data_IF_840922891169
#
_entry.id   IF_840922891169
#
_cell.length_a   1.000
_cell.length_b   1.000
_cell.length_c   1.000
_cell.angle_alpha   90.00
_cell.angle_beta   90.00
_cell.angle_gamma   90.00
#
_symmetry.space_group_name_H-M   'P 1'
#
loop_
_entity.id
_entity.type
_entity.pdbx_description
1 polymer ?
#
# COMPACT_ATOMS: atom_id res chain seq x y z
N UNK A 1 27.59 6.88 59.73
CA UNK A 1 27.81 5.52 59.30
C UNK A 1 26.09 5.33 58.55
N UNK A 2 26.35 6.16 56.92
CA UNK A 2 26.52 5.70 56.19
C UNK A 2 27.09 4.45 55.35
N UNK A 3 25.99 3.93 54.99
CA UNK A 3 25.75 2.45 53.96
C UNK A 3 24.90 3.45 52.71
N UNK A 4 25.57 3.16 51.64
CA UNK A 4 25.60 3.56 50.41
C UNK A 4 24.24 3.30 49.67
N UNK A 5 22.84 3.89 50.02
CA UNK A 5 21.65 3.89 48.15
C UNK A 5 22.60 4.25 47.12
N UNK A 6 23.32 3.24 46.78
CA UNK A 6 23.83 4.15 44.73
C UNK A 6 22.48 3.49 44.10
N UNK A 7 21.28 4.11 44.33
CA UNK A 7 20.16 3.73 42.74
C UNK A 7 20.60 4.10 41.91
N UNK A 8 20.89 2.99 40.57
CA UNK A 8 21.47 3.43 39.57
C UNK A 8 20.48 3.35 38.56
N UNK A 9 20.50 4.98 38.00
CA UNK A 9 19.67 6.09 37.68
C UNK A 9 20.76 5.25 35.84
N UNK A 10 20.20 4.34 35.86
CA UNK A 10 20.24 4.08 34.00
C UNK A 10 19.92 5.13 32.92
N UNK A 11 20.63 5.88 32.81
CA UNK A 11 20.32 6.91 31.26
C UNK A 11 19.62 6.08 30.36
N UNK A 12 19.00 5.47 30.21
CA UNK A 12 18.07 5.32 28.90
C UNK A 12 18.94 6.42 28.11
N UNK A 13 19.60 5.71 26.87
CA UNK A 13 19.73 7.01 25.73
C UNK A 13 18.62 7.17 25.00
N UNK A 14 17.90 8.71 24.42
CA UNK A 14 17.27 8.18 23.58
C UNK A 14 17.25 7.85 22.64
N UNK A 15 16.23 6.63 21.90
CA UNK A 15 16.06 5.69 20.80
C UNK A 15 16.40 6.86 19.42
N UNK A 16 17.06 7.30 18.97
CA UNK A 16 16.72 8.32 17.97
C UNK A 16 16.06 7.67 16.88
N UNK A 17 15.09 7.93 16.52
CA UNK A 17 14.05 7.67 15.83
C UNK A 17 14.42 7.77 14.17
N UNK A 18 15.43 6.69 13.71
CA UNK A 18 16.24 6.66 12.73
C UNK A 18 14.92 6.89 11.69
N UNK A 19 14.93 8.03 11.08
CA UNK A 19 13.89 8.46 9.92
C UNK A 19 14.28 7.93 8.37
N UNK A 20 15.26 6.99 8.07
CA UNK A 20 15.50 6.24 7.38
C UNK A 20 14.80 4.92 6.93
N UNK A 21 14.38 4.38 7.76
CA UNK A 21 13.54 3.27 7.72
C UNK A 21 12.04 3.08 7.33
N UNK A 22 11.26 4.50 6.76
CA UNK A 22 10.39 4.82 5.83
C UNK A 22 10.77 5.55 4.76
N UNK A 23 12.36 5.46 3.69
CA UNK A 23 12.13 5.78 2.77
C UNK A 23 11.43 4.29 1.63
N UNK A 24 10.48 4.27 1.57
CA UNK A 24 9.92 3.58 0.69
C UNK A 24 10.02 4.02 -1.39
N UNK A 25 10.83 4.72 -1.25
CA UNK A 25 11.13 5.87 -2.32
C UNK A 25 12.43 4.99 -2.41
N UNK A 26 12.66 4.22 -3.54
CA UNK A 26 14.71 3.62 -4.03
C UNK A 26 15.32 4.99 -4.25
N UNK A 27 16.15 5.46 -3.20
CA UNK A 27 17.09 6.20 -3.36
C UNK A 27 18.07 5.95 -4.73
N UNK A 28 18.58 5.03 -5.35
CA UNK A 28 19.07 4.57 -6.32
C UNK A 28 17.89 5.22 -7.28
N UNK A 29 18.23 5.77 -8.70
CA UNK A 29 17.56 5.75 -9.90
C UNK A 29 18.19 4.27 -9.79
N UNK A 30 17.35 4.02 -11.66
CA UNK A 30 18.26 2.52 -12.01
C UNK A 30 19.45 3.38 -12.66
N UNK A 31 20.73 2.36 -13.14
CA UNK A 31 21.82 2.71 -13.50
C UNK A 31 21.49 3.12 -15.20
N UNK A 32 21.69 3.75 -15.42
CA UNK A 32 21.65 4.24 -17.06
C UNK A 32 21.86 3.40 -18.14
N UNK A 33 22.88 2.20 -17.59
CA UNK A 33 23.05 1.00 -18.16
C UNK A 33 21.80 0.20 -18.96
N UNK A 34 20.96 -0.04 -18.02
CA UNK A 34 19.53 -1.27 -18.57
C UNK A 34 18.46 -0.71 -19.64
N UNK A 35 18.29 0.84 -19.45
CA UNK A 35 17.20 1.36 -20.49
C UNK A 35 17.55 1.06 -21.60
N UNK A 36 18.71 1.12 -22.22
CA UNK A 36 18.27 0.45 -23.56
C UNK A 36 17.86 -0.53 -23.88
N UNK A 37 18.12 -1.57 -23.18
CA UNK A 37 17.52 -3.09 -23.73
C UNK A 37 16.08 -2.87 -23.80
N UNK A 38 15.08 -2.13 -23.30
CA UNK A 38 13.73 -1.60 -23.61
C UNK A 38 13.28 -1.03 -24.95
N UNK A 39 14.37 -0.63 -25.79
CA UNK A 39 14.66 -0.10 -27.12
C UNK A 39 14.16 -0.92 -28.19
N UNK A 40 14.85 -2.29 -28.20
CA UNK A 40 14.69 -3.20 -28.90
C UNK A 40 13.79 -4.11 -29.20
N UNK A 41 12.71 -3.94 -28.00
CA UNK A 41 11.62 -5.00 -27.82
C UNK A 41 10.82 -4.13 -29.53
N UNK A 42 11.40 -5.10 -30.31
CA UNK A 42 10.21 -5.06 -31.53
C UNK A 42 8.65 -5.44 -31.45
N UNK A 43 8.01 -4.01 -31.16
CA UNK A 43 6.48 -4.26 -31.45
C UNK A 43 6.14 -4.54 -32.46
N UNK A 44 5.64 -6.20 -32.54
CA UNK A 44 4.95 -6.74 -34.21
C UNK A 44 3.87 -6.16 -34.19
N UNK A 45 3.62 -5.14 -34.42
CA UNK A 45 2.84 -4.32 -35.02
C UNK A 45 1.95 -5.06 -36.24
N UNK A 46 2.72 -5.85 -37.01
CA UNK A 46 2.44 -6.04 -38.23
C UNK A 46 1.24 -6.83 -38.32
N UNK A 47 0.99 -7.68 -37.31
CA UNK A 47 0.22 -8.75 -37.45
C UNK A 47 -0.97 -8.35 -35.87
N UNK A 48 -0.98 -6.93 -35.71
CA UNK A 48 -1.87 -6.80 -34.85
C UNK A 48 -3.34 -6.04 -35.02
N UNK A 49 -3.12 -5.71 -36.54
CA UNK A 49 -4.07 -4.45 -36.42
C UNK A 49 -4.75 -5.56 -38.35
N UNK A 50 -6.12 -5.86 -38.23
CA UNK A 50 -6.06 -6.38 -39.57
C UNK A 50 -6.88 -5.48 -40.22
N UNK A 51 -5.49 -4.79 -41.06
CA UNK A 51 -5.59 -3.51 -42.24
C UNK A 51 -6.19 -4.22 -43.38
N UNK A 52 -5.82 -5.56 -43.97
CA UNK A 52 -5.58 -5.88 -45.20
C UNK A 52 -6.77 -5.53 -46.65
N UNK A 53 -8.27 -5.81 -45.16
CA UNK A 53 -9.32 -5.12 -45.89
C UNK A 53 -10.06 -4.14 -45.94
N UNK A 54 -9.16 -3.34 -44.79
CA UNK A 54 -9.51 -1.90 -44.58
C UNK A 54 -9.97 -0.79 -45.92
N UNK A 55 -10.86 -0.52 -46.29
CA UNK A 55 -10.68 0.77 -47.03
C UNK A 55 -10.08 2.22 -46.29
N UNK A 56 -9.64 3.04 -47.54
CA UNK A 56 -8.96 3.86 -47.09
C UNK A 56 -8.82 4.97 -46.22
N UNK A 57 -10.64 5.14 -46.50
CA UNK A 57 -11.61 5.77 -45.49
C UNK A 57 -11.53 5.82 -44.07
N UNK A 58 -11.46 4.45 -44.07
CA UNK A 58 -11.88 3.34 -42.96
C UNK A 58 -10.42 3.48 -41.61
N UNK A 59 -9.31 3.28 -42.64
CA UNK A 59 -7.97 3.27 -42.15
C UNK A 59 -7.78 4.84 -41.63
N UNK A 60 -8.41 6.02 -42.83
CA UNK A 60 -8.15 7.30 -41.87
C UNK A 60 -8.91 7.98 -40.75
N UNK A 61 -10.03 7.62 -40.74
CA UNK A 61 -10.96 7.39 -39.72
C UNK A 61 -10.07 7.05 -38.58
N UNK A 62 -10.22 5.59 -38.74
CA UNK A 62 -9.12 4.85 -37.56
C UNK A 62 -8.40 5.39 -36.80
N UNK A 63 -7.13 6.10 -37.76
CA UNK A 63 -6.48 7.32 -37.40
C UNK A 63 -6.55 8.24 -36.20
N UNK A 64 -7.50 9.30 -37.05
CA UNK A 64 -7.99 10.15 -36.35
C UNK A 64 -8.63 9.46 -34.52
N UNK A 65 -9.38 8.85 -34.55
CA UNK A 65 -9.97 8.00 -33.63
C UNK A 65 -8.64 7.63 -32.53
N UNK A 66 -8.14 6.86 -33.00
CA UNK A 66 -6.40 6.78 -32.38
C UNK A 66 -5.48 8.04 -32.15
N UNK A 67 -5.50 8.85 -32.35
CA UNK A 67 -5.03 10.19 -32.13
C UNK A 67 -5.89 10.96 -31.22
N UNK A 68 -7.43 10.99 -30.89
CA UNK A 68 -8.19 11.46 -29.91
C UNK A 68 -8.18 10.48 -29.13
N UNK A 69 -8.03 9.22 -29.22
CA UNK A 69 -7.95 8.19 -28.23
C UNK A 69 -6.12 8.66 -27.01
N UNK A 70 -5.38 8.96 -27.86
CA UNK A 70 -3.99 8.96 -27.62
C UNK A 70 -4.01 10.58 -26.59
N UNK A 71 -4.63 11.48 -27.14
CA UNK A 71 -4.65 12.66 -26.55
C UNK A 71 -5.22 12.83 -25.47
N UNK A 72 -6.94 12.27 -25.09
CA UNK A 72 -7.73 11.88 -24.27
C UNK A 72 -6.82 11.28 -23.36
N UNK A 73 -6.20 10.31 -23.41
CA UNK A 73 -5.16 9.11 -22.48
C UNK A 73 -3.94 10.47 -21.75
N UNK A 74 -3.35 11.40 -22.99
CA UNK A 74 -2.54 12.44 -22.51
C UNK A 74 -3.10 13.69 -21.45
N UNK A 75 -4.23 13.45 -21.55
CA UNK A 75 -5.24 14.72 -20.69
C UNK A 75 -5.35 13.80 -19.58
N UNK A 76 -5.71 12.79 -19.31
CA UNK A 76 -5.81 11.91 -18.07
C UNK A 76 -4.88 11.89 -16.93
N UNK A 77 -3.58 11.30 -17.80
CA UNK A 77 -2.01 11.09 -17.35
C UNK A 77 -1.91 12.56 -16.95
N UNK A 78 -2.37 13.63 -17.47
CA UNK A 78 -2.21 15.01 -17.01
C UNK A 78 -2.98 15.38 -15.81
N UNK A 79 -4.02 14.89 -16.24
CA UNK A 79 -4.35 15.54 -14.62
C UNK A 79 -4.49 14.30 -13.45
N UNK A 80 -4.20 13.00 -13.52
CA UNK A 80 -3.87 12.47 -12.62
C UNK A 80 -2.87 12.93 -11.97
N UNK A 81 -1.58 12.88 -12.80
CA UNK A 81 -0.32 13.47 -12.07
C UNK A 81 -0.27 15.04 -11.67
N UNK A 82 -1.10 15.60 -12.12
CA UNK A 82 -1.54 16.48 -10.97
C UNK A 82 -2.19 16.76 -9.79
N UNK A 83 -3.71 15.65 -9.58
CA UNK A 83 -4.31 15.44 -8.71
C UNK A 83 -3.43 14.70 -7.79
N UNK A 84 -2.32 13.80 -7.95
CA UNK A 84 -1.28 12.78 -7.01
C UNK A 84 0.08 14.03 -6.39
N UNK A 85 0.53 14.77 -7.13
CA UNK A 85 0.67 16.60 -6.32
C UNK A 85 -0.21 17.02 -5.54
N UNK A 86 -0.90 17.37 -5.74
CA UNK A 86 -1.89 17.91 -4.77
C UNK A 86 -2.00 16.92 -3.65
N UNK A 87 -2.40 15.59 -4.10
CA UNK A 87 -2.41 14.59 -2.52
C UNK A 87 -0.88 15.09 -1.96
N UNK A 88 0.28 14.62 -2.67
CA UNK A 88 1.22 14.59 -1.73
C UNK A 88 1.95 15.86 -0.90
N UNK A 89 1.22 17.28 -1.49
CA UNK A 89 1.59 18.33 -0.78
C UNK A 89 0.36 18.62 0.49
N UNK A 90 -0.59 17.89 -0.19
CA UNK A 90 -1.62 17.76 1.57
C UNK A 90 -1.23 16.89 2.68
N UNK A 91 -0.40 15.59 1.97
CA UNK A 91 0.27 15.14 2.87
C UNK A 91 1.49 15.45 3.26
N UNK A 92 2.34 16.09 2.66
CA UNK A 92 3.65 17.00 3.31
C UNK A 92 3.16 18.43 4.49
N UNK A 93 2.04 18.98 4.18
CA UNK A 93 1.14 19.71 4.87
C UNK A 93 1.32 18.99 6.19
N UNK A 94 0.19 18.40 6.12
CA UNK A 94 -0.14 17.42 7.45
C UNK A 94 1.01 16.81 7.95
N UNK A 95 1.96 16.48 7.50
CA UNK A 95 2.82 15.86 8.05
C UNK A 95 3.94 17.27 9.11
N UNK A 96 3.80 18.22 8.25
CA UNK A 96 4.62 19.30 8.92
C UNK A 96 3.77 19.90 10.23
N UNK A 97 2.37 19.99 10.33
CA UNK A 97 1.53 20.04 11.09
C UNK A 97 2.01 19.19 12.10
N UNK A 98 1.52 18.28 11.31
CA UNK A 98 1.85 17.32 13.08
C UNK A 98 3.35 17.10 13.45
N UNK A 99 4.50 17.24 13.00
CA UNK A 99 5.45 17.60 13.44
C UNK A 99 5.97 18.85 14.24
N UNK A 100 5.25 19.81 13.68
CA UNK A 100 5.02 20.90 14.47
C UNK A 100 4.33 21.00 16.09
N UNK A 101 2.85 20.12 15.87
CA UNK A 101 2.05 19.97 17.14
C UNK A 101 3.01 18.92 18.14
N UNK A 102 3.77 17.63 17.58
CA UNK A 102 4.65 17.03 17.99
C UNK A 102 5.72 17.81 19.33
N UNK A 103 6.37 18.93 18.20
CA UNK A 103 7.32 19.92 18.71
C UNK A 103 6.87 20.50 20.48
N UNK A 104 5.73 20.79 19.57
CA UNK A 104 5.12 21.79 20.76
C UNK A 104 4.56 21.41 22.40
N UNK A 105 3.89 20.13 21.86
CA UNK A 105 3.58 18.86 22.97
C UNK A 105 5.05 18.92 24.00
N UNK A 106 6.32 18.08 23.44
CA UNK A 106 7.48 17.95 23.74
C UNK A 106 7.68 19.49 24.73
N UNK A 107 8.10 20.07 23.92
CA UNK A 107 8.09 21.72 24.82
C UNK A 107 7.56 21.80 25.94
N UNK A 108 6.50 21.82 25.90
CA UNK A 108 5.14 22.05 27.09
C UNK A 108 5.44 20.60 28.10
N UNK A 109 5.49 19.79 27.64
CA UNK A 109 6.06 18.37 28.51
C UNK A 109 7.23 19.02 29.24
N UNK A 110 8.22 19.35 28.80
CA UNK A 110 9.68 20.25 29.14
C UNK A 110 9.46 20.76 30.52
N UNK A 111 8.92 21.76 29.66
CA UNK A 111 7.97 23.29 30.37
C UNK A 111 6.91 22.75 32.30
N UNK A 112 6.72 21.78 31.86
CA UNK A 112 5.95 20.97 32.59
C UNK A 112 6.90 20.15 34.26
N UNK A 113 7.62 19.78 33.50
CA UNK A 113 8.48 18.93 33.97
C UNK A 113 9.23 19.89 35.13
N UNK A 114 9.98 21.17 34.23
CA UNK A 114 10.84 21.78 34.64
C UNK A 114 9.72 22.54 35.97
N UNK A 115 8.56 22.62 35.85
CA UNK A 115 7.69 23.41 36.85
C UNK A 115 7.16 22.32 38.09
N UNK A 116 7.36 20.94 37.59
CA UNK A 116 6.93 20.10 38.82
C UNK A 116 8.18 20.32 39.77
N UNK A 117 9.62 19.50 38.89
CA UNK A 117 10.86 19.75 39.79
C UNK A 117 11.10 21.39 40.79
N UNK A 118 10.88 22.26 40.12
CA UNK A 118 10.45 23.35 41.05
C UNK A 118 9.83 23.42 42.27
N UNK A 119 8.28 22.71 42.06
CA UNK A 119 7.50 22.64 42.91
C UNK A 119 8.24 21.16 44.02
N UNK A 120 8.61 20.48 43.46
CA UNK A 120 9.75 19.47 44.35
C UNK A 120 10.69 20.44 45.48
N UNK A 121 11.85 21.12 44.75
CA UNK A 121 12.50 22.29 45.87
C UNK A 121 11.27 22.92 46.71
N UNK A 122 10.69 23.91 46.25
CA UNK A 122 9.86 24.35 47.20
C UNK A 122 9.11 23.31 47.82
N UNK A 123 8.46 22.14 47.84
CA UNK A 123 7.91 21.06 49.21
C UNK A 123 9.28 20.50 50.02
N UNK A 124 10.44 20.48 49.74
CA UNK A 124 11.09 20.33 50.10
C UNK A 124 11.97 21.20 51.56
N UNK A 125 11.58 22.60 50.75
CA UNK A 125 12.30 23.40 51.81
C UNK A 125 11.30 23.82 52.77
N UNK A 126 9.67 24.10 52.36
CA UNK A 126 8.54 23.79 52.96
C UNK A 126 8.59 22.58 54.28
N UNK A 127 8.91 21.59 53.92
CA UNK A 127 8.88 20.21 54.94
C UNK A 127 9.69 20.86 55.73
N UNK A 128 11.80 21.04 55.05
CA UNK A 128 12.48 22.01 56.08
C UNK A 128 12.23 22.74 57.10
N UNK A 129 11.28 23.85 56.81
CA UNK A 129 11.00 24.83 57.67
C UNK A 129 10.04 24.52 58.80
N UNK A 130 9.31 23.57 58.69
CA UNK A 130 8.27 23.05 59.81
C UNK A 130 8.67 22.47 60.93
N UNK A 131 9.89 21.58 60.12
CA UNK A 131 10.51 20.35 61.13
C UNK A 131 11.10 21.74 61.74
N UNK A 132 11.88 22.61 60.95
CA UNK A 132 12.82 23.17 61.79
C UNK A 132 11.71 24.18 62.91
N UNK A 133 10.51 24.74 62.54
CA UNK A 133 10.08 25.48 63.87
C UNK A 133 9.85 24.43 64.57
N UNK A 134 9.06 23.33 64.48
CA UNK A 134 8.72 21.95 65.78
C UNK A 134 9.83 22.02 66.65
N UNK A 135 11.05 22.08 66.02
CA UNK A 135 12.09 22.04 66.84
C UNK A 135 13.02 23.20 68.07
N UNK A 136 12.09 24.41 67.84
CA UNK A 136 12.63 25.22 68.81
C UNK A 136 11.01 26.01 69.89
N UNK A 137 10.45 24.69 69.88
CA UNK A 137 9.03 25.39 71.15
C UNK A 137 8.53 24.43 72.42
N UNK A 138 9.86 23.74 72.92
CA UNK A 138 9.96 22.77 74.26
C UNK A 138 10.97 23.35 75.17
N UNK A 139 10.91 23.92 75.26
CA UNK A 139 11.73 24.51 76.70
C UNK A 139 10.63 25.83 76.92
N UNK A 140 9.86 26.40 78.11
CA UNK A 140 9.90 27.12 79.21
C UNK A 140 8.33 26.80 79.52
N UNK A 141 8.07 25.82 80.78
CA UNK A 141 7.30 26.08 81.62
C UNK A 141 7.75 25.74 82.63
N UNK A 142 7.63 27.08 84.05
CA UNK A 142 7.98 26.67 85.78
C UNK A 142 7.71 27.69 86.20
N UNK A 143 6.21 27.23 87.12
CA UNK A 143 4.65 27.91 87.75
C UNK A 143 5.89 28.78 89.24
N UNK A 144 5.42 29.43 89.57
CA UNK A 144 4.93 30.30 90.62
C UNK A 144 6.05 30.18 91.82
N UNK A 145 6.15 31.32 92.85
CA UNK A 145 6.74 31.25 93.60
C UNK A 145 6.08 32.41 94.68
N UNK A 146 5.79 31.67 96.19
CA UNK A 146 4.77 33.02 96.89
C UNK A 146 4.93 32.44 98.40
N UNK A 147 5.47 32.99 99.44
CA UNK A 147 5.05 33.58 100.57
C UNK A 147 5.51 34.07 101.94
N UNK A 148 5.31 34.58 102.67
CA UNK A 148 5.19 34.69 103.98
C UNK A 148 6.01 35.92 104.72
N UNK A 149 5.98 36.58 105.89
CA UNK A 149 6.01 37.65 106.78
C UNK A 149 6.11 37.63 107.97
N UNK A 150 7.27 38.35 108.88
CA UNK A 150 6.67 39.24 109.86
C UNK A 150 8.11 39.01 111.65
N UNK A 151 7.91 40.19 112.30
CA UNK A 151 8.00 40.42 113.40
C UNK A 151 9.04 40.69 114.17
N UNK A 152 9.64 41.61 114.50
CA UNK A 152 10.38 42.17 116.29
C UNK A 152 10.23 43.36 116.31
N UNK A 153 10.51 44.25 117.51
CA UNK A 153 9.59 43.92 119.45
C UNK A 153 10.15 45.33 120.05
N UNK A 154 9.65 44.99 120.69
CA UNK A 154 9.43 45.99 121.94
C UNK A 154 10.37 46.38 122.37
N UNK A 155 10.78 47.71 123.05
CA UNK A 155 11.18 48.24 124.24
C UNK A 155 10.79 49.80 125.06
N UNK A 156 11.15 49.78 126.18
CA UNK A 156 10.31 49.71 127.29
C UNK A 156 11.17 50.21 128.66
N UNK A 157 10.11 51.04 129.75
CA UNK A 157 10.21 52.11 130.77
C UNK A 157 11.47 52.97 131.05
N UNK A 158 11.66 53.21 132.56
CA UNK A 158 10.77 53.65 133.33
C UNK A 158 11.76 54.35 134.48
N UNK A 159 10.99 55.10 135.28
CA UNK A 159 11.57 55.31 137.11
C UNK A 159 12.75 56.41 137.00
N UNK A 160 12.22 57.33 137.90
CA UNK A 160 12.82 57.27 139.41
C UNK A 160 12.97 58.29 139.93
N UNK A 161 13.10 58.53 141.35
CA UNK A 161 13.14 59.06 143.06
C UNK A 161 14.18 59.95 142.85
N UNK A 162 14.57 60.76 143.91
CA UNK A 162 13.93 61.12 145.48
C UNK A 162 14.46 62.58 145.86
N UNK A 163 13.66 63.06 146.96
CA UNK A 163 13.92 63.10 148.43
C UNK A 163 12.96 63.54 149.08
N UNK A 164 13.84 64.20 150.18
CA UNK A 164 12.60 64.09 151.25
C UNK A 164 12.99 65.34 152.43
N UNK A 165 12.14 66.43 152.75
CA UNK A 165 11.85 67.33 153.93
C UNK A 165 12.51 67.63 154.29
N UNK A 166 12.70 69.40 153.95
CA UNK A 166 12.91 70.62 154.64
C UNK A 166 13.04 71.81 153.53
N UNK A 167 12.50 72.64 153.49
CA UNK A 167 11.73 73.46 155.07
C UNK A 167 9.83 73.22 154.85
N UNK A 168 9.92 73.61 155.86
CA UNK A 168 7.79 73.81 155.90
C UNK A 168 7.15 74.98 155.57
N UNK A 169 7.82 75.63 154.96
CA UNK A 169 7.31 77.62 154.78
C UNK A 169 7.02 77.11 152.81
N UNK A 170 7.68 76.62 152.09
CA UNK A 170 7.68 76.69 150.78
C UNK A 170 6.47 75.99 150.31
N UNK A 171 5.91 75.24 151.14
CA UNK A 171 4.82 74.27 150.90
C UNK A 171 4.06 75.27 150.25
N UNK A 172 2.91 76.19 150.97
CA UNK A 172 1.98 76.51 150.36
C UNK A 172 2.38 77.86 149.20
N UNK A 173 3.41 78.38 148.62
CA UNK A 173 3.86 78.93 147.18
C UNK A 173 3.81 77.19 146.38
N UNK A 174 4.58 76.40 146.89
CA UNK A 174 4.71 75.01 145.71
C UNK A 174 3.19 74.37 145.39
N UNK A 175 2.02 75.02 146.58
CA UNK A 175 1.02 74.17 146.55
C UNK A 175 0.29 75.05 145.21
N UNK A 176 0.33 76.18 144.95
CA UNK A 176 0.14 77.18 144.26
C UNK A 176 0.63 76.70 142.92
N UNK A 177 1.97 77.11 142.88
CA UNK A 177 2.47 76.02 141.50
C UNK A 177 1.66 74.69 141.35
N UNK A 178 1.79 73.65 142.22
CA UNK A 178 1.03 72.55 141.57
C UNK A 178 -0.28 72.42 141.40
N UNK A 179 -0.91 73.36 141.99
CA UNK A 179 -2.35 73.33 141.19
C UNK A 179 -2.48 74.25 139.84
N UNK A 180 -1.28 75.05 139.85
CA UNK A 180 -1.27 75.66 138.33
C UNK A 180 -0.83 74.55 137.51
N UNK A 181 0.59 73.47 137.99
CA UNK A 181 0.99 72.33 136.79
C UNK A 181 0.03 71.33 136.73
N UNK A 182 -0.90 71.08 137.94
CA UNK A 182 -2.04 70.14 138.10
C UNK A 182 -3.47 70.93 136.72
N UNK A 183 -3.20 71.95 136.24
CA UNK A 183 -4.31 72.61 135.03
C UNK A 183 -3.87 72.35 133.95
N UNK A 184 -1.92 72.33 133.87
CA UNK A 184 -1.67 72.61 132.61
C UNK A 184 -1.24 70.91 132.67
N UNK A 185 -0.91 70.12 133.52
CA UNK A 185 -1.29 68.61 133.04
C UNK A 185 -2.67 68.47 132.67
N UNK A 186 -3.73 68.67 133.50
CA UNK A 186 -5.07 68.39 132.97
C UNK A 186 -5.44 68.69 131.20
N UNK A 187 -5.22 69.99 130.93
CA UNK A 187 -4.84 70.43 129.30
C UNK A 187 -3.90 69.75 128.70
N UNK A 188 -3.12 69.29 128.80
CA UNK A 188 -2.37 68.45 128.16
C UNK A 188 -2.61 67.10 127.74
N UNK A 189 -3.40 66.59 129.50
CA UNK A 189 -4.23 65.39 129.10
C UNK A 189 -5.59 65.38 128.14
N UNK A 190 -5.91 66.68 128.05
CA UNK A 190 -7.18 66.98 127.14
C UNK A 190 -6.87 66.66 125.44
N UNK A 191 -5.32 67.77 125.36
CA UNK A 191 -4.83 67.97 124.47
C UNK A 191 -4.28 66.08 123.54
N UNK A 192 -3.47 65.29 124.46
CA UNK A 192 -3.24 63.92 124.23
C UNK A 192 -4.64 63.06 123.81
N UNK A 193 -5.85 63.37 124.50
CA UNK A 193 -6.95 62.87 124.27
C UNK A 193 -7.92 63.39 122.82
N UNK A 194 -7.61 64.73 122.51
CA UNK A 194 -7.90 65.15 121.17
C UNK A 194 -6.77 64.36 119.98
N UNK A 195 -5.68 64.66 120.20
CA UNK A 195 -4.55 64.10 119.48
C UNK A 195 -4.57 62.41 119.39
N UNK A 196 -5.11 61.68 120.17
CA UNK A 196 -5.65 60.43 120.70
C UNK A 196 -6.37 60.15 119.48
N UNK A 197 -7.74 60.61 119.69
CA UNK A 197 -9.15 60.33 118.81
C UNK A 197 -8.78 60.87 117.39
N UNK A 198 -8.03 62.24 117.03
CA UNK A 198 -7.51 62.74 115.97
C UNK A 198 -6.61 61.79 115.31
N UNK A 199 -5.62 60.89 116.00
CA UNK A 199 -4.66 59.93 115.18
C UNK A 199 -5.77 58.61 114.98
N UNK A 200 -6.49 58.65 115.90
CA UNK A 200 -7.46 56.95 115.78
C UNK A 200 -8.62 57.02 114.57
N UNK A 201 -8.83 58.25 114.38
CA UNK A 201 -9.62 58.61 113.33
C UNK A 201 -8.73 58.92 111.94
N UNK A 202 -7.57 59.37 111.95
CA UNK A 202 -7.02 59.38 111.02
C UNK A 202 -6.56 57.86 110.18
N UNK A 203 -6.24 57.49 111.33
CA UNK A 203 -6.00 55.75 111.17
C UNK A 203 -6.93 55.23 110.54
N UNK A 204 -8.43 55.46 111.01
CA UNK A 204 -9.77 54.81 110.39
C UNK A 204 -9.98 55.43 108.99
N UNK A 205 -9.42 56.66 108.59
CA UNK A 205 -9.70 57.29 107.42
C UNK A 205 -8.84 56.84 106.29
N UNK A 206 -7.16 56.42 107.02
CA UNK A 206 -6.37 55.58 105.65
C UNK A 206 -6.46 54.48 105.86
N UNK A 207 -7.28 53.55 106.67
CA UNK A 207 -7.87 52.12 106.25
C UNK A 207 -9.20 52.30 105.65
N UNK A 208 -9.70 53.27 105.36
CA UNK A 208 -11.16 53.30 104.14
C UNK A 208 -10.05 53.82 102.97
N UNK A 209 -9.59 54.84 103.52
CA UNK A 209 -9.04 55.38 101.79
C UNK A 209 -7.55 54.28 101.39
N UNK A 210 -7.10 52.72 102.26
CA UNK A 210 -6.94 51.54 101.36
C UNK A 210 -7.12 50.72 100.97
N UNK A 211 -8.78 50.48 101.67
CA UNK A 211 -10.03 49.50 101.23
C UNK A 211 -10.87 50.15 99.77
N UNK A 212 -11.00 51.61 99.66
CA UNK A 212 -11.14 52.20 98.35
C UNK A 212 -9.89 52.05 97.32
N UNK A 213 -8.84 52.54 97.78
CA UNK A 213 -7.55 51.82 96.78
C UNK A 213 -7.66 50.92 96.26
N UNK A 214 -7.59 49.62 96.99
CA UNK A 214 -7.67 48.42 96.94
C UNK A 214 -8.71 47.25 95.78
N UNK A 215 -10.23 48.25 96.10
CA UNK A 215 -11.38 48.35 95.53
C UNK A 215 -11.20 48.66 94.11
N UNK A 216 -10.23 49.94 94.01
CA UNK A 216 -10.26 50.84 92.59
C UNK A 216 -8.86 49.82 91.74
N UNK A 217 -7.84 49.16 92.67
CA UNK A 217 -7.16 47.87 91.91
C UNK A 217 -7.86 46.63 91.40
N UNK A 218 -8.54 46.81 92.03
CA UNK A 218 -10.05 45.23 91.94
C UNK A 218 -10.43 45.94 90.26
N UNK A 219 -11.41 46.87 90.42
CA UNK A 219 -11.58 47.94 89.63
C UNK A 219 -10.98 47.53 88.12
N UNK A 220 -9.78 48.13 88.14
CA UNK A 220 -9.28 48.59 86.82
C UNK A 220 -8.46 47.01 86.40
N UNK A 221 -8.44 45.97 87.32
CA UNK A 221 -7.97 44.38 86.78
C UNK A 221 -9.60 43.80 86.34
N UNK A 222 -10.43 44.03 86.54
CA UNK A 222 -11.62 43.68 86.24
C UNK A 222 -12.03 44.09 84.96
N UNK A 223 -11.83 45.28 84.84
CA UNK A 223 -11.79 46.10 83.35
C UNK A 223 -10.55 45.89 82.36
N UNK A 224 -9.81 45.39 82.75
CA UNK A 224 -8.57 44.85 81.82
C UNK A 224 -8.80 43.21 81.68
N UNK A 225 -9.55 42.86 82.25
CA UNK A 225 -9.99 41.26 81.79
C UNK A 225 -11.58 41.20 81.12
N UNK A 226 -12.28 42.30 81.18
CA UNK A 226 -13.27 42.76 80.39
C UNK A 226 -12.69 43.10 78.84
N UNK A 227 -11.87 43.92 79.12
CA UNK A 227 -11.05 44.16 77.63
C UNK A 227 -10.72 42.88 76.73
N UNK A 228 -9.80 42.39 77.41
CA UNK A 228 -9.42 41.19 76.95
C UNK A 228 -10.27 40.27 76.74
N UNK A 229 -11.20 39.94 77.59
CA UNK A 229 -12.70 39.18 76.58
C UNK A 229 -13.15 39.74 75.55
N UNK A 230 -13.53 41.13 75.85
CA UNK A 230 -14.16 41.43 74.94
C UNK A 230 -13.34 41.51 73.41
N UNK A 231 -11.95 41.58 73.16
CA UNK A 231 -10.70 41.37 72.07
C UNK A 231 -10.92 39.65 71.80
N UNK A 232 -10.84 39.21 72.66
CA UNK A 232 -11.01 37.89 72.56
C UNK A 232 -12.04 37.21 72.00
N UNK A 233 -13.03 37.86 71.73
CA UNK A 233 -14.73 37.68 71.54
C UNK A 233 -14.68 38.26 69.71
N UNK A 234 -14.13 39.27 69.70
CA UNK A 234 -13.71 40.29 68.35
C UNK A 234 -13.06 38.76 67.34
N UNK A 235 -11.66 38.09 68.24
CA UNK A 235 -11.22 37.09 67.09
C UNK A 235 -11.97 35.96 67.20
N UNK A 236 -12.86 35.60 68.07
CA UNK A 236 -13.95 34.35 67.55
C UNK A 236 -14.49 34.72 66.79
N UNK A 237 -14.94 36.20 66.13
CA UNK A 237 -16.36 36.26 65.44
C UNK A 237 -15.80 36.09 63.72
N UNK A 238 -14.40 36.83 63.92
CA UNK A 238 -13.98 37.26 62.80
C UNK A 238 -13.36 35.85 62.48
N UNK A 239 -12.73 34.59 63.59
CA UNK A 239 -12.51 33.70 62.89
C UNK A 239 -13.57 32.76 62.30
N UNK A 240 -14.62 33.07 63.07
CA UNK A 240 -16.26 32.29 62.13
C UNK A 240 -16.78 32.84 61.29
N UNK A 241 -16.36 34.12 60.70
CA UNK A 241 -16.48 34.85 59.51
C UNK A 241 -15.39 34.29 58.15
N UNK A 242 -14.42 34.13 58.66
CA UNK A 242 -13.47 32.99 57.96
C UNK A 242 -13.65 31.75 57.92
N UNK A 243 -13.99 31.13 58.95
CA UNK A 243 -14.68 29.59 58.81
C UNK A 243 -15.65 29.63 57.71
N UNK A 244 -16.74 30.43 57.50
CA UNK A 244 -17.97 30.27 56.91
C UNK A 244 -17.53 30.80 55.73
N UNK A 245 -16.30 31.50 55.18
CA UNK A 245 -16.09 31.80 54.02
C UNK A 245 -15.42 30.99 53.53
N UNK A 246 -14.44 30.41 54.04
CA UNK A 246 -13.89 28.93 53.84
C UNK A 246 -14.75 27.49 53.25
N UNK A 247 -15.81 27.27 54.30
CA UNK A 247 -17.03 26.57 53.98
C UNK A 247 -17.63 26.92 52.70
N UNK A 248 -18.09 28.03 52.50
CA UNK A 248 -18.43 28.36 50.82
C UNK A 248 -17.57 28.07 49.61
N UNK A 249 -16.35 28.50 49.98
CA UNK A 249 -15.15 28.55 49.15
C UNK A 249 -14.87 26.64 48.63
N UNK A 250 -15.15 25.78 49.76
CA UNK A 250 -14.80 24.55 49.53
C UNK A 250 -15.72 24.06 48.80
N UNK A 251 -17.38 24.61 49.09
CA UNK A 251 -18.56 23.88 48.26
C UNK A 251 -18.41 24.00 47.03
N UNK A 252 -18.18 25.78 46.50
CA UNK A 252 -17.62 25.70 44.93
C UNK A 252 -16.78 25.24 44.43
N UNK A 253 -15.60 24.98 44.93
CA UNK A 253 -14.84 23.62 44.63
C UNK A 253 -15.31 22.59 44.39
N UNK A 254 -16.24 22.05 45.50
CA UNK A 254 -16.78 20.92 45.27
C UNK A 254 -17.88 20.45 44.10
N UNK A 255 -18.95 22.00 43.77
CA UNK A 255 -19.41 21.88 42.79
C UNK A 255 -18.73 21.82 41.37
N UNK A 256 -17.15 22.94 41.40
CA UNK A 256 -16.71 22.73 40.25
C UNK A 256 -16.25 21.52 39.89
N UNK A 257 -15.47 20.42 40.86
CA UNK A 257 -14.91 19.17 40.46
C UNK A 257 -16.48 18.53 40.03
N UNK A 258 -17.38 18.40 40.53
CA UNK A 258 -18.46 17.15 39.85
C UNK A 258 -18.57 17.96 38.69
N UNK A 259 -18.25 19.31 38.28
CA UNK A 259 -19.19 19.39 36.54
C UNK A 259 -17.67 18.96 36.06
N UNK A 260 -16.53 19.26 35.99
CA UNK A 260 -15.27 19.08 35.51
C UNK A 260 -15.81 17.46 35.15
N UNK A 261 -15.96 16.50 36.68
CA UNK A 261 -16.08 15.06 36.05
C UNK A 261 -17.18 14.65 35.00
N UNK A 262 -18.57 15.38 35.33
CA UNK A 262 -19.22 15.38 33.95
C UNK A 262 -19.01 15.71 32.82
N UNK A 263 -17.92 16.40 32.55
CA UNK A 263 -17.86 17.05 31.52
C UNK A 263 -16.47 15.95 30.84
N UNK A 264 -15.89 15.60 31.55
CA UNK A 264 -14.88 14.39 31.79
C UNK A 264 -15.66 12.93 30.80
N UNK A 265 -16.47 12.68 31.93
CA UNK A 265 -17.45 11.74 31.10
C UNK A 265 -18.01 11.79 30.16
N UNK A 266 -18.84 12.52 29.93
CA UNK A 266 -19.33 13.58 28.23
C UNK A 266 -18.29 12.89 27.38
N UNK A 267 -17.06 13.56 27.76
CA UNK A 267 -15.87 13.31 26.62
C UNK A 267 -15.62 11.74 26.36
N UNK A 268 -15.17 11.11 27.47
CA UNK A 268 -14.91 9.78 27.04
C UNK A 268 -16.13 8.85 26.48
N UNK A 269 -17.25 9.48 26.48
CA UNK A 269 -18.43 9.04 25.93
C UNK A 269 -18.29 9.22 24.16
N UNK A 270 -17.83 10.54 24.12
CA UNK A 270 -17.84 11.10 22.52
C UNK A 270 -16.47 10.20 21.96
N UNK A 271 -15.31 10.29 22.74
CA UNK A 271 -14.11 9.35 22.50
C UNK A 271 -14.32 7.80 21.84
N UNK A 272 -15.62 7.28 22.99
CA UNK A 272 -15.85 5.85 22.43
C UNK A 272 -17.01 5.76 21.25
N UNK A 273 -17.68 6.87 20.78
CA UNK A 273 -18.41 6.94 19.42
C UNK A 273 -17.47 7.58 18.43
N UNK A 274 -16.70 7.94 18.49
CA UNK A 274 -15.34 8.20 17.51
C UNK A 274 -14.29 6.75 17.18
N UNK A 275 -14.08 6.32 17.99
CA UNK A 275 -13.33 5.15 18.49
C UNK A 275 -14.41 4.37 17.38
N UNK A 276 -15.20 3.93 17.70
CA UNK A 276 -16.55 3.26 17.02
C UNK A 276 -16.65 3.51 15.41
N UNK A 277 -16.80 4.71 15.05
CA UNK A 277 -16.59 5.06 13.81
C UNK A 277 -15.49 4.91 12.94
N UNK A 278 -14.50 5.13 13.97
CA UNK A 278 -13.45 4.83 13.20
C UNK A 278 -13.43 3.34 12.40
N UNK A 279 -13.18 2.35 13.56
CA UNK A 279 -13.44 1.04 13.68
C UNK A 279 -14.27 0.59 12.17
N UNK A 280 -15.21 1.08 12.34
CA UNK A 280 -16.67 0.89 10.86
C UNK A 280 -15.57 1.44 9.47
N UNK A 281 -15.10 2.70 9.55
CA UNK A 281 -14.66 3.13 8.33
C UNK A 281 -13.13 2.47 8.41
N UNK A 282 -12.54 1.63 8.93
CA UNK A 282 -11.20 0.60 8.78
C UNK A 282 -11.97 -0.59 7.99
N UNK A 283 -13.22 -1.17 8.61
CA UNK A 283 -13.76 -2.37 8.47
C UNK A 283 -14.18 -1.95 6.96
N UNK A 284 -14.63 -1.28 6.48
CA UNK A 284 -15.43 -0.66 5.54
C UNK A 284 -14.29 -0.36 4.02
N UNK A 285 -12.84 -0.15 4.83
CA UNK A 285 -11.50 0.39 3.99
C UNK A 285 -11.32 -1.31 3.40
N UNK A 286 -10.46 -1.98 4.37
CA UNK A 286 -10.36 -3.16 4.44
C UNK A 286 -11.73 -4.10 3.76
N UNK A 287 -12.16 -3.92 3.24
CA UNK A 287 -13.45 -4.29 2.67
C UNK A 287 -13.50 -4.10 0.87
N UNK A 288 -13.21 -2.77 0.38
CA UNK A 288 -13.01 -2.16 -0.96
C UNK A 288 -11.52 -2.51 -1.25
N UNK A 289 -10.64 -2.45 -0.24
CA UNK A 289 -9.69 -3.55 -0.49
C UNK A 289 -9.25 -5.07 -0.99
N UNK A 290 -10.52 -5.80 -0.33
CA UNK A 290 -10.53 -6.97 -0.95
C UNK A 290 -11.53 -6.88 -2.02
N UNK A 291 -12.73 -6.05 -2.58
CA UNK A 291 -13.00 -5.97 -3.70
C UNK A 291 -12.44 -5.76 -4.59
N UNK A 292 -11.14 -4.72 -4.65
CA UNK A 292 -10.38 -4.15 -5.72
C UNK A 292 -9.42 -5.44 -6.11
N UNK A 293 -8.86 -6.37 -5.28
CA UNK A 293 -8.20 -7.24 -5.31
C UNK A 293 -8.76 -8.13 -6.02
N UNK A 294 -10.10 -8.41 -5.90
CA UNK A 294 -10.70 -9.56 -6.47
C UNK A 294 -10.75 -9.21 -8.02
N UNK A 295 -11.63 -7.62 -8.41
CA UNK A 295 -11.45 -7.05 -9.72
C UNK A 295 -10.15 -7.00 -10.41
N UNK A 296 -9.02 -6.55 -9.45
CA UNK A 296 -7.55 -6.94 -10.18
C UNK A 296 -7.72 -8.51 -10.55
N UNK A 297 -7.45 -9.06 -10.01
CA UNK A 297 -7.88 -11.22 -9.80
C UNK A 297 -8.14 -11.41 -11.12
N UNK A 298 -9.83 -10.77 -11.16
CA UNK A 298 -10.81 -11.29 -12.58
C UNK A 298 -10.20 -10.34 -13.82
N UNK A 299 -9.68 -9.33 -13.48
CA UNK A 299 -9.40 -8.46 -14.70
C UNK A 299 -7.85 -9.32 -15.07
N UNK A 300 -7.13 -9.87 -14.50
CA UNK A 300 -5.83 -10.68 -14.81
C UNK A 300 -6.25 -12.19 -15.68
N UNK A 301 -7.18 -12.71 -14.99
CA UNK A 301 -7.70 -14.15 -15.55
C UNK A 301 -8.06 -13.94 -16.72
N UNK A 302 -9.27 -12.58 -16.91
CA UNK A 302 -9.63 -12.44 -18.35
C UNK A 302 -9.04 -12.23 -19.72
N UNK A 303 -7.66 -11.23 -19.29
CA UNK A 303 -6.42 -10.90 -20.11
C UNK A 303 -5.90 -11.98 -20.51
N UNK A 304 -5.54 -13.12 -19.47
CA UNK A 304 -5.23 -14.58 -19.64
C UNK A 304 -5.56 -15.05 -20.94
N UNK A 305 -6.56 -15.47 -20.95
CA UNK A 305 -7.90 -16.00 -21.23
C UNK A 305 -7.94 -15.75 -22.93
N UNK A 306 -7.83 -13.93 -22.38
CA UNK A 306 -7.74 -13.27 -24.33
C UNK A 306 -6.66 -13.98 -25.06
N UNK A 307 -5.12 -13.69 -24.61
CA UNK A 307 -4.17 -14.09 -24.34
C UNK A 307 -4.05 -15.67 -25.32
N UNK A 308 -4.29 -16.35 -24.33
CA UNK A 308 -4.77 -17.94 -24.58
C UNK A 308 -5.15 -18.12 -26.22
N UNK A 309 -6.71 -17.45 -25.93
CA UNK A 309 -7.61 -17.61 -27.08
C UNK A 309 -6.89 -17.09 -28.76
N UNK A 310 -5.79 -15.98 -28.48
CA UNK A 310 -5.44 -15.44 -29.29
C UNK A 310 -4.14 -16.37 -29.92
N UNK A 311 -3.38 -16.62 -28.75
CA UNK A 311 -2.32 -18.04 -29.09
C UNK A 311 -3.06 -18.71 -30.20
N UNK A 312 -3.98 -19.71 -29.64
CA UNK A 312 -4.56 -20.43 -29.96
C UNK A 312 -5.40 -20.30 -31.77
N UNK A 313 -5.98 -19.06 -31.78
CA UNK A 313 -5.88 -18.50 -33.39
C UNK A 313 -4.84 -18.47 -34.33
N UNK A 314 -3.25 -17.69 -33.72
CA UNK A 314 -2.50 -17.75 -34.25
C UNK A 314 -1.79 -19.29 -35.17
N UNK A 315 -1.93 -20.20 -33.79
CA UNK A 315 -1.44 -21.42 -34.25
C UNK A 315 -2.49 -22.04 -35.09
N UNK A 316 -3.72 -21.95 -35.79
CA UNK A 316 -4.40 -22.61 -36.43
C UNK A 316 -4.07 -21.60 -37.04
N UNK A 317 -3.97 -20.75 -37.45
CA UNK A 317 -3.89 -19.46 -39.10
C UNK A 317 -1.54 -20.36 -39.19
N UNK A 318 -0.82 -20.53 -38.77
CA UNK A 318 0.28 -20.94 -39.16
C UNK A 318 0.12 -22.54 -39.09
N UNK A 319 -0.75 -23.62 -38.46
CA UNK A 319 -1.55 -25.12 -39.19
C UNK A 319 -1.98 -25.01 -40.52
N UNK A 320 -3.06 -23.51 -40.97
CA UNK A 320 -3.18 -23.34 -42.51
C UNK A 320 -2.61 -22.93 -43.33
N UNK A 321 -1.15 -22.31 -43.26
CA UNK A 321 -0.07 -21.76 -43.72
C UNK A 321 0.77 -23.16 -44.13
N UNK A 322 1.39 -23.96 -43.20
CA UNK A 322 1.99 -25.33 -43.31
C UNK A 322 1.04 -26.40 -44.33
N UNK A 323 -0.32 -25.70 -44.36
CA UNK A 323 -0.76 -26.91 -44.97
C UNK A 323 -1.39 -26.37 -46.49
N UNK A 324 -0.69 -24.90 -46.56
CA UNK A 324 -1.09 -24.53 -47.88
C UNK A 324 0.16 -24.74 -48.49
N UNK A 325 1.38 -24.72 -47.67
CA UNK A 325 3.01 -24.32 -48.25
C UNK A 325 2.77 -26.16 -48.63
N UNK A 326 2.27 -27.11 -48.02
CA UNK A 326 2.45 -28.53 -48.34
C UNK A 326 1.63 -28.73 -49.55
N UNK A 327 0.70 -28.21 -49.90
CA UNK A 327 -0.28 -28.46 -51.02
C UNK A 327 0.54 -27.08 -52.40
N UNK A 328 0.92 -26.37 -51.79
CA UNK A 328 2.01 -25.49 -52.99
C UNK A 328 3.12 -26.28 -53.84
N UNK A 329 3.73 -27.06 -52.67
CA UNK A 329 5.17 -28.04 -52.68
C UNK A 329 4.41 -29.19 -53.83
N UNK A 330 3.56 -29.86 -53.66
CA UNK A 330 3.20 -30.76 -54.20
C UNK A 330 2.46 -30.49 -55.38
N UNK A 331 2.04 -29.53 -55.65
CA UNK A 331 1.20 -28.72 -57.09
C UNK A 331 2.73 -28.47 -57.81
N UNK A 332 3.86 -27.85 -56.99
CA UNK A 332 5.36 -27.39 -57.84
C UNK A 332 5.39 -28.97 -58.59
N UNK A 333 5.80 -30.26 -57.77
CA UNK A 333 6.18 -30.88 -58.18
C UNK A 333 5.18 -31.69 -59.18
N UNK A 334 4.22 -31.65 -59.34
CA UNK A 334 3.18 -32.01 -60.65
C UNK A 334 3.25 -31.11 -61.67
N UNK A 335 3.98 -30.09 -61.54
CA UNK A 335 3.93 -29.13 -62.53
C UNK A 335 5.28 -29.53 -63.03
N UNK A 336 6.14 -29.95 -62.68
CA UNK A 336 7.60 -30.26 -62.85
C UNK A 336 7.51 -31.77 -63.51
N UNK A 337 6.85 -32.70 -63.34
CA UNK A 337 6.43 -34.06 -63.98
C UNK A 337 5.82 -33.42 -65.39
N UNK A 338 4.99 -32.69 -65.35
CA UNK A 338 4.23 -32.58 -66.18
C UNK A 338 5.04 -31.76 -67.58
N UNK A 339 6.02 -30.89 -66.81
CA UNK A 339 7.11 -30.54 -68.35
C UNK A 339 8.16 -31.54 -68.42
N UNK A 340 8.29 -32.54 -67.81
CA UNK A 340 9.64 -33.37 -67.97
C UNK A 340 8.38 -34.15 -68.79
N UNK A 341 7.21 -34.57 -69.00
CA UNK A 341 6.72 -35.59 -69.45
C UNK A 341 6.42 -34.69 -71.00
N UNK A 342 6.19 -33.34 -71.13
CA UNK A 342 5.85 -32.65 -72.43
C UNK A 342 7.30 -32.44 -73.19
N UNK A 343 8.59 -32.24 -72.28
CA UNK A 343 10.02 -32.50 -73.36
C UNK A 343 10.11 -34.03 -73.22
N UNK A 344 9.59 -34.73 -73.49
CA UNK A 344 9.70 -35.96 -73.72
C UNK A 344 8.82 -36.43 -74.84
N UNK A 345 7.52 -35.98 -74.80
CA UNK A 345 6.61 -35.85 -75.95
C UNK A 345 7.28 -34.94 -77.18
N UNK A 346 7.43 -33.76 -77.07
CA UNK A 346 8.87 -32.89 -77.98
C UNK A 346 9.68 -34.06 -78.89
N UNK A 347 10.52 -34.45 -77.61
CA UNK A 347 11.71 -35.46 -78.39
C UNK A 347 10.78 -36.40 -79.37
N UNK A 348 9.78 -37.17 -78.83
CA UNK A 348 9.40 -38.12 -80.05
C UNK A 348 8.94 -37.40 -80.71
N UNK A 349 8.07 -36.31 -81.11
CA UNK A 349 7.32 -35.36 -81.63
C UNK A 349 8.39 -34.90 -83.12
N UNK A 350 9.51 -34.41 -82.51
CA UNK A 350 10.68 -34.11 -83.29
C UNK A 350 11.18 -35.26 -84.16
N UNK A 351 11.46 -36.51 -83.53
CA UNK A 351 11.95 -37.58 -84.03
C UNK A 351 10.84 -38.16 -85.18
N UNK A 352 9.99 -38.22 -84.75
CA UNK A 352 8.67 -38.85 -86.11
C UNK A 352 8.37 -37.30 -87.01
N UNK A 353 8.89 -36.40 -86.87
CA UNK A 353 8.80 -35.09 -87.78
C UNK A 353 9.86 -35.49 -88.83
N UNK A 354 11.58 -35.96 -88.57
CA UNK A 354 12.24 -36.19 -89.15
C UNK A 354 12.11 -37.47 -89.96
N UNK A 355 11.24 -38.49 -89.50
CA UNK A 355 10.37 -40.02 -89.58
C UNK A 355 10.10 -39.58 -90.84
N UNK A 356 9.24 -38.38 -91.14
CA UNK A 356 8.06 -37.91 -91.64
C UNK A 356 8.98 -37.57 -93.49
N UNK A 357 9.64 -36.46 -92.99
CA UNK A 357 10.71 -35.86 -93.87
C UNK A 357 11.68 -36.75 -95.03
N UNK A 358 12.08 -38.44 -94.34
CA UNK A 358 12.08 -39.08 -95.14
C UNK A 358 10.81 -39.84 -95.77
N UNK A 359 9.63 -39.75 -95.97
CA UNK A 359 8.45 -39.90 -96.76
C UNK A 359 8.84 -39.47 -98.30
N UNK A 360 9.09 -38.20 -98.04
CA UNK A 360 8.95 -37.56 -99.88
C UNK A 360 10.14 -38.26 -100.50
N UNK A 361 11.27 -38.52 -99.48
CA UNK A 361 12.56 -39.14 -100.78
C UNK A 361 12.18 -40.62 -100.97
N UNK A 362 11.53 -41.50 -100.14
CA UNK A 362 11.22 -42.82 -100.19
C UNK A 362 10.08 -42.51 -101.37
N UNK A 363 8.73 -41.99 -101.49
CA UNK A 363 8.30 -41.93 -102.80
C UNK A 363 9.26 -41.42 -103.88
N UNK A 364 9.76 -40.43 -104.09
CA UNK A 364 10.16 -39.87 -105.18
C UNK A 364 10.93 -40.88 -105.26
N UNK A 365 12.19 -42.06 -104.72
CA UNK A 365 12.77 -43.25 -104.84
C UNK A 365 11.85 -44.17 -105.85
N UNK A 366 10.82 -43.86 -105.01
CA UNK A 366 9.62 -45.30 -105.62
C UNK A 366 9.05 -45.23 -106.89
N UNK A 367 8.87 -44.03 -107.36
CA UNK A 367 8.45 -43.13 -108.58
C UNK A 367 9.54 -43.01 -109.82
N UNK A 368 11.33 -42.90 -109.24
CA UNK A 368 12.34 -42.85 -110.18
C UNK A 368 12.03 -44.96 -110.41
N UNK A 369 12.11 -45.44 -109.21
CA UNK A 369 11.98 -46.86 -110.03
C UNK A 369 10.98 -47.95 -110.68
N UNK A 370 9.71 -47.46 -110.33
CA UNK A 370 8.43 -47.23 -111.61
C UNK A 370 8.98 -46.88 -112.83
N UNK A 371 9.52 -45.31 -113.02
CA UNK A 371 9.66 -44.96 -114.43
C UNK A 371 10.65 -45.81 -114.94
N UNK A 372 12.07 -46.07 -114.21
CA UNK A 372 13.23 -46.89 -114.83
C UNK A 372 12.50 -48.41 -115.20
N UNK A 373 11.71 -48.73 -114.47
CA UNK A 373 10.88 -50.32 -114.60
C UNK A 373 9.69 -49.81 -115.95
N UNK A 374 9.77 -48.73 -115.77
CA UNK A 374 8.69 -48.64 -117.44
C UNK A 374 9.45 -48.39 -118.26
N UNK A 375 10.75 -48.01 -118.50
CA UNK A 375 11.69 -48.01 -119.51
C UNK A 375 12.29 -49.09 -119.92
N UNK A 376 12.59 -49.17 -118.78
CA UNK A 376 13.00 -51.29 -119.06
C UNK A 376 12.33 -51.85 -119.82
N UNK A 377 10.78 -52.07 -119.15
CA UNK A 377 9.84 -52.67 -119.92
C UNK A 377 9.87 -52.23 -121.46
N UNK A 378 9.62 -50.88 -121.67
CA UNK A 378 9.38 -50.19 -122.92
C UNK A 378 10.73 -50.70 -123.78
N UNK A 379 12.00 -50.37 -123.42
CA UNK A 379 12.80 -50.63 -124.20
C UNK A 379 12.87 -52.26 -124.41
N UNK A 380 12.68 -53.07 -123.49
CA UNK A 380 12.75 -54.50 -123.56
C UNK A 380 11.64 -54.78 -124.94
N UNK A 381 10.41 -53.78 -124.44
CA UNK A 381 9.07 -54.18 -125.61
C UNK A 381 9.66 -53.77 -126.83
N UNK A 382 10.36 -52.52 -126.97
CA UNK A 382 10.91 -52.10 -128.27
C UNK A 382 12.12 -52.95 -129.06
N UNK A 383 12.68 -53.88 -128.51
CA UNK A 383 13.70 -54.65 -128.12
C UNK A 383 12.76 -55.60 -128.98
N UNK A 384 12.06 -56.77 -128.42
CA UNK A 384 11.01 -57.49 -128.67
C UNK A 384 10.11 -57.31 -130.34
N UNK A 385 9.62 -56.08 -130.32
CA UNK A 385 8.98 -55.60 -132.10
C UNK A 385 9.67 -55.59 -132.67
N UNK A 386 11.50 -55.40 -132.53
CA UNK A 386 12.49 -55.15 -133.68
C UNK A 386 12.81 -56.90 -133.82
N UNK A 387 12.83 -57.31 -132.87
CA UNK A 387 13.07 -59.12 -132.98
C UNK A 387 11.67 -60.00 -133.95
N UNK A 388 10.93 -59.21 -133.33
CA UNK A 388 9.44 -60.02 -134.25
C UNK A 388 9.51 -59.39 -135.48
N UNK A 389 9.90 -58.52 -135.83
CA UNK A 389 9.93 -57.64 -137.28
C UNK A 389 10.99 -58.22 -138.04
N UNK A 390 12.58 -58.48 -137.22
CA UNK A 390 13.65 -59.23 -137.72
C UNK A 390 12.81 -61.13 -138.34
N UNK A 391 12.12 -61.31 -136.89
CA UNK A 391 11.26 -62.57 -137.46
C UNK A 391 10.36 -62.79 -138.12
N UNK A 392 9.47 -61.57 -138.42
CA UNK A 392 8.66 -61.89 -139.92
C UNK A 392 8.95 -61.48 -140.92
N UNK A 393 10.43 -60.85 -141.16
CA UNK A 393 11.17 -60.64 -142.27
C UNK A 393 11.46 -61.86 -142.85
N UNK A 394 12.38 -62.77 -141.41
CA UNK A 394 12.72 -63.84 -141.59
C UNK A 394 11.93 -65.18 -141.99
N UNK A 395 10.40 -65.09 -141.77
CA UNK A 395 9.06 -66.01 -141.71
C UNK A 395 8.80 -65.46 -143.56
N UNK A 396 8.75 -64.21 -143.58
CA UNK A 396 8.65 -64.09 -145.05
C UNK A 396 9.81 -64.49 -146.37
N UNK A 397 10.79 -64.67 -145.86
CA UNK A 397 11.81 -64.89 -146.54
C UNK A 397 11.24 -66.77 -146.51
N UNK A 398 10.95 -67.31 -145.05
CA UNK A 398 10.88 -68.48 -145.07
C UNK A 398 9.50 -68.94 -145.86
N UNK A 399 8.12 -68.10 -145.94
CA UNK A 399 6.87 -68.47 -146.25
C UNK A 399 7.37 -68.35 -147.78
N UNK A 400 8.21 -67.36 -148.55
CA UNK A 400 8.63 -67.47 -149.78
C UNK A 400 9.10 -68.99 -150.31
N UNK A 401 9.52 -69.90 -149.34
CA UNK A 401 9.82 -71.36 -149.61
C UNK A 401 8.78 -72.45 -149.05
N UNK A 402 8.03 -72.26 -147.88
CA UNK A 402 6.92 -73.05 -147.70
C UNK A 402 5.87 -72.47 -147.63
N UNK A 403 4.66 -73.08 -148.33
CA UNK A 403 3.14 -73.40 -147.84
C UNK A 403 2.61 -74.40 -147.17
N UNK A 404 1.43 -74.40 -147.09
CA UNK A 404 0.53 -75.33 -146.42
C UNK A 404 1.22 -76.19 -144.92
N UNK A 405 0.76 -75.40 -143.93
CA UNK A 405 -0.26 -76.19 -142.82
C UNK A 405 -0.90 -75.02 -142.14
N UNK A 406 -1.91 -75.58 -141.31
CA UNK A 406 -3.18 -74.85 -140.90
C UNK A 406 -3.58 -75.08 -139.39
N UNK A 407 -4.33 -73.87 -138.98
CA UNK A 407 -4.88 -74.01 -137.42
C UNK A 407 -4.62 -74.58 -136.47
N UNK A 408 -4.86 -74.53 -135.12
CA UNK A 408 -5.77 -73.44 -134.24
C UNK A 408 -6.07 -73.89 -133.22
N UNK A 409 -6.82 -73.01 -132.05
CA UNK A 409 -6.59 -72.85 -131.00
C UNK A 409 -5.97 -73.75 -129.91
N UNK A 410 -6.07 -73.03 -128.78
CA UNK A 410 -7.03 -72.52 -127.71
C UNK A 410 -8.07 -73.19 -126.95
N UNK A 411 -8.35 -73.54 -125.73
CA UNK A 411 -7.42 -73.18 -124.35
C UNK A 411 -7.48 -73.77 -122.71
N UNK A 412 -6.93 -73.37 -122.12
CA UNK A 412 -7.29 -73.16 -120.35
C UNK A 412 -7.43 -74.71 -119.44
N UNK A 413 -7.03 -74.54 -119.09
CA UNK A 413 -7.31 -74.81 -117.29
C UNK A 413 -6.23 -75.13 -116.05
N UNK A 414 -6.63 -74.35 -114.87
CA UNK A 414 -5.49 -73.91 -113.97
C UNK A 414 -5.18 -75.32 -113.32
N UNK A 415 -4.13 -75.54 -112.82
CA UNK A 415 -3.80 -76.73 -111.61
C UNK A 415 -2.36 -76.13 -111.02
N UNK A 416 -2.47 -76.75 -109.57
CA UNK A 416 -1.08 -76.75 -109.00
C UNK A 416 -0.41 -75.32 -108.44
N UNK A 417 0.00 -75.03 -106.71
CA UNK A 417 0.06 -76.49 -105.89
C UNK A 417 0.19 -75.11 -104.30
N UNK A 418 -0.18 -75.09 -103.76
CA UNK A 418 -0.42 -76.19 -102.56
C UNK A 418 1.16 -76.10 -101.21
N UNK A 419 0.92 -75.46 -100.37
CA UNK A 419 2.37 -75.55 -99.15
C UNK A 419 2.10 -74.64 -98.41
N UNK A 420 1.32 -74.70 -96.94
CA UNK A 420 1.93 -75.41 -95.87
C UNK A 420 2.88 -75.07 -94.72
N UNK A 421 1.99 -74.86 -93.61
CA UNK A 421 2.50 -74.42 -92.29
C UNK A 421 3.22 -72.93 -92.10
N UNK A 422 2.91 -71.95 -90.89
CA UNK A 422 3.07 -72.58 -89.30
C UNK A 422 2.10 -71.65 -88.73
N UNK A 423 1.63 -72.55 -87.46
CA UNK A 423 0.91 -71.84 -86.10
C UNK A 423 1.36 -71.05 -85.81
N UNK A 424 0.60 -69.41 -85.64
CA UNK A 424 0.31 -68.53 -84.73
C UNK A 424 -0.61 -68.82 -83.69
N UNK A 425 -0.01 -68.83 -82.23
CA UNK A 425 -1.28 -68.73 -81.47
C UNK A 425 -2.06 -67.62 -81.29
N UNK A 426 -3.13 -67.36 -81.12
CA UNK A 426 -4.00 -66.10 -81.04
C UNK A 426 -3.65 -65.97 -79.66
N UNK A 427 -2.43 -64.54 -79.36
CA UNK A 427 -2.72 -64.59 -77.83
C UNK A 427 -4.21 -64.02 -77.30
N UNK A 428 -4.84 -64.72 -76.52
CA UNK A 428 -5.86 -63.78 -76.23
C UNK A 428 -5.38 -62.31 -75.21
N UNK A 429 -5.05 -61.46 -75.81
CA UNK A 429 -5.07 -60.24 -74.99
C UNK A 429 -5.69 -60.57 -73.74
N UNK A 430 -4.92 -60.53 -72.47
CA UNK A 430 -5.27 -60.26 -70.77
C UNK A 430 -5.64 -59.26 -70.62
N UNK A 431 -7.17 -59.09 -70.84
CA UNK A 431 -7.85 -57.67 -70.18
C UNK A 431 -7.27 -57.60 -68.88
N UNK A 432 -6.71 -56.09 -68.40
CA UNK A 432 -6.15 -56.16 -67.41
C UNK A 432 -7.14 -55.04 -66.43
N UNK A 433 -7.89 -54.94 -65.37
CA UNK A 433 -8.39 -53.94 -64.70
C UNK A 433 -7.26 -52.66 -64.09
N UNK A 434 -7.92 -51.63 -64.77
CA UNK A 434 -6.70 -50.42 -64.70
C UNK A 434 -6.14 -50.57 -63.44
N UNK A 435 -7.92 -50.50 -62.26
CA UNK A 435 -8.04 -49.83 -60.68
C UNK A 435 -6.57 -51.00 -59.81
N UNK A 436 -6.92 -52.28 -60.38
CA UNK A 436 -6.36 -52.94 -59.29
C UNK A 436 -5.29 -53.93 -60.08
N UNK A 437 -5.55 -53.98 -61.43
CA UNK A 437 -4.53 -54.69 -61.95
C UNK A 437 -4.85 -56.44 -62.08
N UNK A 438 -5.91 -56.55 -61.46
CA UNK A 438 -6.40 -58.34 -61.90
C UNK A 438 -6.63 -58.61 -63.46
N UNK A 439 -6.55 -59.70 -64.17
CA UNK A 439 -6.24 -60.12 -65.64
C UNK A 439 -7.92 -60.97 -65.71
N UNK A 440 -8.49 -60.70 -66.86
CA UNK A 440 -9.22 -61.51 -67.28
C UNK A 440 -9.44 -62.20 -68.59
N UNK A 441 -10.33 -62.83 -69.04
CA UNK A 441 -9.84 -63.59 -70.06
C UNK A 441 -11.28 -63.80 -71.33
N UNK A 442 -12.42 -62.63 -70.31
CA UNK A 442 -13.50 -62.16 -70.83
C UNK A 442 -13.89 -60.92 -70.36
N UNK A 443 -14.62 -60.71 -71.61
CA UNK A 443 -14.81 -58.59 -71.76
C UNK A 443 -15.70 -58.42 -70.66
N UNK A 444 -16.33 -59.33 -70.55
CA UNK A 444 -18.19 -59.31 -69.88
C UNK A 444 -17.69 -59.14 -68.36
N UNK A 445 -16.27 -60.09 -67.99
CA UNK A 445 -15.92 -60.27 -66.56
C UNK A 445 -15.18 -59.18 -66.22
N UNK A 446 -14.33 -58.37 -67.27
CA UNK A 446 -13.72 -57.43 -66.67
C UNK A 446 -14.72 -56.25 -66.57
N UNK A 447 -15.69 -56.12 -67.38
CA UNK A 447 -16.53 -55.02 -67.21
C UNK A 447 -17.18 -54.71 -65.85
N UNK A 448 -18.00 -56.25 -65.45
CA UNK A 448 -18.84 -56.03 -64.09
C UNK A 448 -17.23 -55.83 -63.08
N UNK A 449 -16.18 -56.40 -63.51
CA UNK A 449 -15.14 -55.62 -62.27
C UNK A 449 -14.97 -54.85 -61.81
N UNK A 450 -14.88 -53.82 -63.48
CA UNK A 450 -14.40 -52.69 -63.04
C UNK A 450 -15.49 -51.66 -62.26
N UNK A 451 -16.53 -52.21 -62.87
CA UNK A 451 -17.95 -51.54 -61.97
C UNK A 451 -17.84 -51.06 -60.30
N UNK A 452 -17.68 -52.28 -59.72
CA UNK A 452 -17.00 -53.05 -58.28
C UNK A 452 -15.99 -52.29 -58.23
N UNK A 453 -14.91 -52.31 -58.59
CA UNK A 453 -13.63 -51.58 -58.58
C UNK A 453 -14.04 -50.00 -58.37
N UNK A 454 -14.53 -49.71 -59.45
CA UNK A 454 -15.30 -47.74 -58.92
C UNK A 454 -16.02 -47.54 -57.62
N UNK A 455 -17.05 -48.55 -57.45
CA UNK A 455 -18.18 -48.67 -56.38
C UNK A 455 -17.33 -48.85 -54.79
N UNK A 456 -16.10 -49.03 -55.05
CA UNK A 456 -15.14 -49.28 -54.11
C UNK A 456 -13.89 -48.21 -53.82
N UNK A 457 -13.78 -47.61 -54.79
CA UNK A 457 -12.69 -46.31 -54.96
C UNK A 457 -13.26 -44.98 -54.45
N UNK A 458 -14.62 -44.97 -54.80
CA UNK A 458 -15.60 -44.01 -54.26
C UNK A 458 -15.94 -44.09 -52.62
N UNK A 459 -15.68 -44.97 -51.91
CA UNK A 459 -15.90 -45.12 -50.48
C UNK A 459 -14.72 -45.99 -50.30
#
# INVERSE_FOLDING_TARGET
KNEIMASQAKSVAPESFDSADFSLIPEQPPEEGEVNNMAESHYDLGNSFPIQDASMGEIQKRLVELVEDNESMKEALRYNNTLMKQQLSTISDWHTQMTASLSHQKISLEEANARIQVLEEENAMLRHKSISSLTISSESDSEADFDFVQAKKFKEGEVSRHELKKAQITISDLQAALNMQKAQMSSLQEVCQKIGKERDSLKEELLELNRSKLSCSQCEELKSQLKSLQENLSRLQESEMERVKLQETVKEVDELFVKEQLELEAERLKHKETNSLLQKYQERYNELEKQLHLQCKEHKEKREHQLSEREQEMRQSLEQMDNLTAKLFHLQQVVEERDEKTKQLMKQLDTLNREVEVIPILKAQVEVYKVDLANKAESSRKKIESLTREINELQSLVSFYSSDAAHGGAAAAASKSKGHHKTSAAKQEELICPICKFQFKDEQAIQNHVNRCLDKAEN
#
